data_IF_287501590278
#
_entry.id   IF_287501590278
#
_cell.length_a   1.000
_cell.length_b   1.000
_cell.length_c   1.000
_cell.angle_alpha   90.00
_cell.angle_beta   90.00
_cell.angle_gamma   90.00
#
_symmetry.space_group_name_H-M   'P 1'
#
loop_
_entity.id
_entity.type
_entity.pdbx_description
1 polymer ?
#
# COMPACT_ATOMS: atom_id res chain seq x y z
N UNK A 1 2.31 -1.32 21.11
CA UNK A 1 3.34 -2.13 20.58
C UNK A 1 3.60 -2.02 18.74
N UNK A 2 2.16 -2.53 18.28
CA UNK A 2 2.04 -2.46 16.81
C UNK A 2 2.41 -0.80 16.18
N UNK A 3 1.69 0.08 16.57
CA UNK A 3 2.57 1.51 15.81
C UNK A 3 3.75 1.67 16.14
N UNK A 4 4.40 1.57 16.92
CA UNK A 4 5.59 1.83 17.08
C UNK A 4 6.99 1.34 16.25
N UNK A 5 6.13 0.05 16.11
CA UNK A 5 6.91 -0.61 15.11
C UNK A 5 6.75 -0.72 14.00
N UNK A 6 5.46 -0.07 13.26
CA UNK A 6 5.48 0.35 12.02
C UNK A 6 5.92 1.97 11.53
N UNK A 7 6.35 2.66 12.90
CA UNK A 7 6.87 4.55 12.47
C UNK A 7 8.11 3.64 12.25
N UNK A 8 8.96 3.07 13.53
CA UNK A 8 10.24 2.57 13.08
C UNK A 8 10.65 1.61 12.01
N UNK A 9 9.72 0.91 11.50
CA UNK A 9 9.70 0.60 9.99
C UNK A 9 10.03 1.64 8.81
N UNK A 10 9.13 2.33 8.90
CA UNK A 10 8.77 3.49 8.02
C UNK A 10 10.58 4.64 8.21
N UNK A 11 10.56 5.02 9.56
CA UNK A 11 11.65 5.58 9.73
C UNK A 11 12.89 5.11 8.64
N UNK A 12 13.24 3.82 9.24
CA UNK A 12 14.06 2.76 8.46
C UNK A 12 14.24 3.00 7.21
N UNK A 13 13.03 2.67 6.48
CA UNK A 13 12.76 2.39 5.19
C UNK A 13 13.13 4.04 4.49
N UNK A 14 12.82 5.16 5.01
CA UNK A 14 12.70 6.39 4.41
C UNK A 14 14.26 6.70 5.23
N UNK A 15 15.21 6.33 5.75
CA UNK A 15 16.10 6.57 5.63
C UNK A 15 17.25 5.77 5.01
N UNK A 16 16.53 4.53 3.73
CA UNK A 16 17.29 4.17 2.87
C UNK A 16 17.34 4.92 1.09
N UNK A 17 16.33 6.29 1.41
CA UNK A 17 16.06 6.77 0.31
C UNK A 17 17.61 7.27 -0.40
N UNK A 18 17.73 7.12 -1.26
CA UNK A 18 19.37 7.95 -1.96
C UNK A 18 19.45 8.88 -3.29
N UNK A 19 18.16 8.71 -3.71
CA UNK A 19 17.88 9.38 -4.97
C UNK A 19 16.67 10.57 -5.01
N UNK A 20 16.22 11.37 -5.47
CA UNK A 20 15.00 12.19 -5.62
C UNK A 20 14.13 12.57 -4.32
N UNK A 21 14.70 12.60 -3.29
CA UNK A 21 14.67 12.73 -2.28
C UNK A 21 13.13 13.87 -1.54
N UNK A 22 13.54 14.96 -2.69
CA UNK A 22 12.56 16.10 -1.93
C UNK A 22 11.42 16.29 -3.35
N UNK A 23 11.69 15.69 -4.35
CA UNK A 23 10.84 15.57 -5.26
C UNK A 23 8.87 15.83 -5.46
N UNK A 24 8.79 14.49 -4.19
CA UNK A 24 7.02 14.97 -3.43
C UNK A 24 6.81 16.10 -2.59
N UNK A 25 7.73 16.18 -1.54
CA UNK A 25 8.04 17.39 -0.85
C UNK A 25 7.87 18.77 -1.63
N UNK A 26 8.58 19.12 -2.45
CA UNK A 26 8.46 20.13 -3.11
C UNK A 26 7.50 20.46 -3.81
N UNK A 27 6.72 19.41 -4.40
CA UNK A 27 5.62 19.45 -5.37
C UNK A 27 4.75 20.18 -4.17
N UNK A 28 3.83 19.08 -3.15
CA UNK A 28 3.48 19.40 -1.84
C UNK A 28 3.44 21.11 -1.36
N UNK A 29 5.10 21.26 -1.30
CA UNK A 29 5.33 22.99 -0.83
C UNK A 29 4.67 23.75 -1.35
N UNK A 30 4.49 23.88 -2.33
CA UNK A 30 3.75 24.77 -3.38
C UNK A 30 2.30 24.99 -2.67
N UNK A 31 1.37 24.14 -2.38
CA UNK A 31 0.26 24.04 -1.76
C UNK A 31 0.20 23.67 0.01
N UNK A 32 0.71 24.55 0.77
CA UNK A 32 0.84 24.35 2.27
C UNK A 32 -0.65 23.62 3.01
N UNK A 33 -1.82 24.09 2.22
CA UNK A 33 -2.71 23.72 2.94
C UNK A 33 -3.12 22.02 2.50
N UNK A 34 -2.98 22.07 1.00
CA UNK A 34 -2.59 20.25 0.90
C UNK A 34 -1.52 19.59 1.19
N UNK A 35 -0.41 20.02 1.85
CA UNK A 35 0.19 19.68 2.00
C UNK A 35 0.37 19.09 3.78
N UNK A 36 -0.18 19.54 4.35
CA UNK A 36 -0.80 19.61 5.61
C UNK A 36 -1.97 18.50 5.88
N UNK A 37 -2.64 18.65 5.35
CA UNK A 37 -3.58 18.10 5.07
C UNK A 37 -3.51 16.36 4.98
N UNK A 38 -2.38 16.54 3.79
CA UNK A 38 -1.54 15.00 3.30
C UNK A 38 -0.67 14.64 4.20
N UNK A 39 -0.36 15.20 5.14
CA UNK A 39 0.67 14.76 6.24
C UNK A 39 -0.37 14.63 7.50
N UNK A 40 -1.59 15.32 7.94
CA UNK A 40 -2.30 14.54 8.82
C UNK A 40 -3.05 13.23 8.11
N UNK A 41 -3.16 13.12 7.40
CA UNK A 41 -3.84 11.71 6.66
C UNK A 41 -2.82 10.68 6.79
N UNK A 42 -1.33 10.45 6.27
CA UNK A 42 -0.37 9.85 6.56
C UNK A 42 -0.01 9.97 7.94
N UNK A 43 -0.09 10.54 8.68
CA UNK A 43 -0.30 10.26 10.10
C UNK A 43 -1.14 9.71 10.58
N UNK A 44 -2.04 9.87 10.56
CA UNK A 44 -3.95 8.81 10.93
C UNK A 44 -3.38 7.56 10.51
N UNK A 45 -3.10 7.38 8.98
CA UNK A 45 -2.85 5.91 8.87
C UNK A 45 -1.89 4.97 9.09
N UNK A 46 -0.86 6.03 9.43
CA UNK A 46 0.25 5.81 10.51
C UNK A 46 0.46 4.68 11.71
N UNK A 47 -0.73 5.95 12.13
CA UNK A 47 -1.10 5.34 13.59
C UNK A 47 -2.28 4.41 13.77
N UNK A 48 -2.98 4.22 13.25
CA UNK A 48 -3.80 3.21 12.87
C UNK A 48 -3.80 2.09 13.21
N UNK A 49 -4.08 1.08 14.06
CA UNK A 49 -3.29 -0.02 14.44
C UNK A 49 -4.37 -0.82 14.84
N UNK A 50 -5.82 -1.07 14.45
CA UNK A 50 -7.01 -2.02 14.55
C UNK A 50 -6.43 -3.24 13.47
N UNK A 51 -6.10 -2.72 12.37
CA UNK A 51 -5.50 -3.82 11.97
C UNK A 51 -4.02 -4.17 11.40
N UNK A 52 -3.74 -6.17 11.20
CA UNK A 52 -2.93 -6.13 11.13
C UNK A 52 -1.71 -5.29 10.07
N UNK A 53 -0.61 -5.06 10.30
CA UNK A 53 0.43 -4.42 9.57
C UNK A 53 0.41 -4.92 8.28
N UNK A 54 0.81 -6.20 7.85
CA UNK A 54 0.79 -7.28 6.60
C UNK A 54 -0.32 -6.64 5.99
N UNK A 55 -1.45 -6.90 6.55
CA UNK A 55 -2.16 -6.95 5.93
C UNK A 55 -2.92 -5.67 5.17
N UNK A 56 -2.40 -4.74 5.59
CA UNK A 56 -2.29 -3.35 5.31
C UNK A 56 -1.33 -3.36 4.07
N UNK A 57 -0.03 -3.51 4.63
CA UNK A 57 0.68 -3.04 3.20
C UNK A 57 0.13 -4.57 1.82
N UNK A 58 0.16 -5.42 2.07
CA UNK A 58 -0.24 -6.35 1.18
C UNK A 58 -1.25 -5.41 0.20
N UNK A 59 -2.43 -4.97 0.85
CA UNK A 59 -3.57 -3.75 0.54
C UNK A 59 -2.71 -2.60 -0.22
N UNK A 60 -2.04 -1.99 -0.08
CA UNK A 60 -1.08 -0.89 -0.29
C UNK A 60 -0.19 -1.32 -1.59
N UNK A 61 0.53 -2.68 -1.65
CA UNK A 61 1.11 -2.76 -2.76
C UNK A 61 0.30 -3.97 -3.98
N UNK A 62 -0.77 -4.11 -3.19
CA UNK A 62 -1.30 -4.62 -4.66
C UNK A 62 -2.15 -3.12 -5.32
N UNK A 63 -3.02 -2.41 -4.81
CA UNK A 63 -3.23 -0.78 -4.85
C UNK A 63 -2.22 -0.18 -5.91
N UNK A 64 -0.88 -0.06 -5.49
CA UNK A 64 0.24 0.30 -6.04
C UNK A 64 0.80 -0.22 -7.42
N UNK A 65 0.77 -1.67 -7.60
CA UNK A 65 1.37 -2.07 -8.48
C UNK A 65 -0.06 -2.04 -9.62
N UNK A 66 -1.09 -1.78 -9.28
CA UNK A 66 -2.49 -1.64 -10.11
C UNK A 66 -2.36 -0.72 -10.80
N UNK A 67 -2.48 0.85 -9.99
CA UNK A 67 -1.94 2.25 -10.94
C UNK A 67 -0.79 2.25 -11.49
N UNK A 68 0.32 1.19 -11.65
CA UNK A 68 1.71 1.10 -11.62
C UNK A 68 2.04 2.40 -11.30
N UNK A 69 2.36 2.27 -9.95
CA UNK A 69 3.34 3.97 -9.35
C UNK A 69 4.37 3.08 -8.56
N UNK A 70 5.26 4.01 -9.50
CA UNK A 70 6.54 3.24 -9.03
C UNK A 70 7.42 3.33 -7.37
N UNK A 71 6.98 4.54 -7.77
CA UNK A 71 7.28 5.20 -6.30
C UNK A 71 6.53 4.67 -5.12
N UNK A 72 5.11 4.67 -5.22
CA UNK A 72 4.81 3.45 -3.80
C UNK A 72 5.31 1.70 -3.98
N UNK A 73 5.63 1.82 -4.95
CA UNK A 73 6.16 0.52 -5.13
C UNK A 73 7.65 -0.14 -4.42
N UNK A 74 8.01 1.14 -4.40
CA UNK A 74 9.58 1.39 -3.92
C UNK A 74 9.48 1.53 -2.08
N UNK A 75 8.75 2.21 -1.84
CA UNK A 75 8.29 2.44 -0.83
C UNK A 75 7.87 1.06 0.00
N UNK A 76 6.57 0.58 -0.61
CA UNK A 76 6.02 -0.66 0.31
C UNK A 76 6.83 -1.78 0.28
N UNK A 77 7.86 -1.80 -0.92
CA UNK A 77 8.88 -2.99 -1.03
C UNK A 77 9.58 -2.62 0.05
N UNK A 78 10.47 -1.52 0.45
CA UNK A 78 11.00 -1.34 1.68
C UNK A 78 10.18 -1.67 2.88
N UNK A 79 8.95 -1.57 2.92
CA UNK A 79 8.55 -2.01 4.17
C UNK A 79 8.32 -3.16 4.31
N UNK A 80 7.86 -3.83 3.32
CA UNK A 80 7.16 -5.26 2.90
C UNK A 80 7.62 -5.92 4.23
N UNK A 81 9.79 -6.46 4.39
CA UNK A 81 10.01 -7.12 4.69
C UNK A 81 10.03 -7.05 6.69
N UNK A 82 9.34 -5.13 7.12
CA UNK A 82 9.07 -5.00 8.83
C UNK A 82 7.87 -5.41 8.76
N UNK A 83 6.72 -5.81 7.98
CA UNK A 83 5.64 -6.08 7.97
C UNK A 83 5.73 -7.70 7.70
N UNK A 84 6.73 -8.05 7.94
CA UNK A 84 6.68 -9.74 7.32
C UNK A 84 5.81 -10.10 6.36
N UNK A 85 5.80 -9.20 5.30
CA UNK A 85 5.41 -10.19 3.93
C UNK A 85 7.34 -10.58 3.17
N UNK A 86 6.85 -11.99 2.79
CA UNK A 86 8.20 -12.52 2.00
C UNK A 86 8.44 -12.36 0.63
N UNK A 87 9.62 -12.48 0.26
CA UNK A 87 10.06 -12.58 -1.04
C UNK A 87 9.02 -13.44 -1.83
N UNK A 88 8.82 -14.12 -1.41
CA UNK A 88 7.87 -14.76 -2.61
C UNK A 88 6.70 -14.45 -2.60
N UNK A 89 5.96 -13.66 -1.68
CA UNK A 89 4.58 -13.01 -1.98
C UNK A 89 5.26 -11.74 -2.29
N UNK A 90 6.10 -11.11 -2.27
CA UNK A 90 6.09 -10.16 -3.60
C UNK A 90 6.13 -10.23 -4.63
N UNK A 91 6.80 -11.15 -5.33
CA UNK A 91 7.17 -12.27 -6.88
C UNK A 91 5.70 -12.12 -6.93
N UNK A 92 4.74 -12.93 -5.92
CA UNK A 92 3.23 -13.65 -6.49
C UNK A 92 2.64 -12.30 -6.48
N UNK A 93 2.71 -11.40 -6.00
CA UNK A 93 1.45 -10.23 -5.99
C UNK A 93 0.61 -9.92 -7.17
N UNK A 94 0.96 -9.90 -7.94
CA UNK A 94 -0.10 -10.05 -9.76
C UNK A 94 -1.00 -11.13 -9.80
N UNK A 95 -0.17 -12.34 -9.72
CA UNK A 95 -1.18 -13.63 -9.24
C UNK A 95 -1.37 -13.78 -8.17
N UNK A 96 -1.44 -13.51 -7.20
CA UNK A 96 -1.90 -14.14 -5.84
C UNK A 96 -2.86 -14.64 -5.68
N UNK A 97 -3.63 -15.09 -6.62
CA UNK A 97 -5.12 -16.47 -6.26
C UNK A 97 -4.45 -17.49 -6.78
N UNK A 98 -3.40 -17.58 -7.30
CA UNK A 98 -2.66 -18.76 -7.86
C UNK A 98 -1.72 -19.28 -6.92
N UNK A 99 -1.16 -18.26 -6.25
CA UNK A 99 0.19 -18.83 -5.03
C UNK A 99 -0.33 -19.35 -3.68
N UNK A 100 0.37 -20.27 -3.39
CA UNK A 100 0.61 -21.01 -2.46
C UNK A 100 1.17 -19.87 -1.03
N UNK A 101 1.42 -18.67 -1.76
CA UNK A 101 2.46 -18.39 -0.03
C UNK A 101 1.52 -17.40 0.72
N UNK A 102 0.03 -17.30 0.14
CA UNK A 102 -0.71 -16.60 0.89
C UNK A 102 -2.17 -17.23 1.45
N UNK A 103 -2.45 -16.54 2.64
CA UNK A 103 -3.55 -17.51 3.14
C UNK A 103 -4.43 -16.65 2.72
N UNK A 104 -5.94 -17.53 3.02
CA UNK A 104 -7.02 -17.43 2.80
C UNK A 104 -7.85 -16.06 2.81
N UNK A 105 -7.06 -15.27 4.15
CA UNK A 105 -7.45 -14.44 4.33
C UNK A 105 -6.40 -13.23 4.04
N UNK A 106 -4.96 -13.12 3.66
CA UNK A 106 -4.32 -12.37 3.20
C UNK A 106 -4.69 -12.24 1.70
N UNK A 107 -5.01 -13.14 0.72
CA UNK A 107 -6.18 -13.70 -0.45
C UNK A 107 -7.19 -12.44 -0.47
N UNK A 108 -8.36 -12.64 0.31
CA UNK A 108 -9.11 -11.63 0.55
C UNK A 108 -9.39 -10.28 0.52
N UNK A 109 -7.70 -10.08 1.10
CA UNK A 109 -7.42 -8.58 1.66
C UNK A 109 -6.87 -7.91 -0.09
N UNK A 110 -6.29 -8.44 -0.79
CA UNK A 110 -5.98 -8.29 -1.86
C UNK A 110 -6.58 -8.17 -2.78
N UNK A 111 -8.12 -9.45 -2.92
CA UNK A 111 -8.71 -8.58 -3.57
C UNK A 111 -9.83 -8.52 -3.09
N UNK A 112 -9.99 -7.48 -2.34
CA UNK A 112 -10.53 -6.54 -2.08
C UNK A 112 -10.05 -4.95 -2.86
N UNK A 113 -8.64 -4.95 -2.44
CA UNK A 113 -7.53 -4.12 -3.04
C UNK A 113 -8.04 -3.29 -4.35
N UNK A 114 -7.72 -5.15 -4.79
CA UNK A 114 -8.36 -5.04 -6.13
C UNK A 114 -9.43 -4.46 -6.89
N UNK A 115 -10.49 -5.35 -6.46
CA UNK A 115 -11.62 -4.57 -6.44
C UNK A 115 -11.86 -2.99 -6.35
N UNK A 116 -11.59 -2.41 -5.03
CA UNK A 116 -11.71 -1.39 -5.15
C UNK A 116 -10.99 -0.32 -5.89
N UNK A 117 -9.92 -1.01 -6.60
CA UNK A 117 -8.94 -0.33 -7.08
C UNK A 117 -9.18 0.13 -8.75
N UNK A 118 -10.16 -1.22 -9.40
CA UNK A 118 -10.42 -1.42 -10.66
C UNK A 118 -11.24 -0.12 -11.17
N UNK A 119 -11.90 0.33 -12.18
CA UNK A 119 -12.74 1.64 -12.20
C UNK A 119 -13.18 1.00 -13.73
N UNK A 120 -14.71 0.41 -13.62
CA UNK A 120 -15.49 0.77 -13.10
C UNK A 120 -14.77 -0.57 -12.09
N UNK A 121 -15.94 -0.70 -11.02
CA UNK A 121 -15.55 -2.36 -10.27
C UNK A 121 -15.80 -3.36 -11.40
N UNK A 122 -14.61 -4.23 -11.36
CA UNK A 122 -15.05 -5.18 -11.99
C UNK A 122 -14.64 -6.77 -11.39
N UNK A 123 -14.96 -7.46 -11.66
CA UNK A 123 -14.98 -9.56 -10.90
C UNK A 123 -15.74 -9.48 -9.90
N UNK A 124 -15.74 -9.51 -8.62
CA UNK A 124 -16.20 -10.20 -7.24
C UNK A 124 -16.87 -8.59 -6.82
N UNK A 125 -17.98 -8.91 -6.40
CA UNK A 125 -18.97 -7.85 -5.63
C UNK A 125 -18.46 -7.26 -4.60
N UNK A 126 -18.24 -5.74 -4.40
CA UNK A 126 -17.51 -5.30 -3.37
C UNK A 126 -18.49 -5.95 -1.93
N UNK A 127 -19.45 -5.67 -2.18
CA UNK A 127 -21.00 -6.32 -0.94
C UNK A 127 -20.04 -7.56 -0.52
N UNK A 128 -19.90 -8.78 -1.51
CA UNK A 128 -19.77 -9.33 -0.94
C UNK A 128 -18.29 -10.23 -0.73
N UNK A 129 -17.73 -9.17 -1.24
CA UNK A 129 -15.95 -9.31 -0.42
C UNK A 129 -15.94 -8.68 0.91
N UNK A 130 -17.07 -7.85 1.09
CA UNK A 130 -16.83 -6.78 2.88
C UNK A 130 -17.43 -8.18 4.01
N UNK A 131 -18.34 -9.05 3.18
CA UNK A 131 -19.51 -10.61 3.95
C UNK A 131 -18.67 -10.98 4.35
N UNK A 132 -17.88 -11.58 3.35
CA UNK A 132 -16.89 -12.63 3.48
C UNK A 132 -15.45 -12.03 4.23
N UNK A 133 -15.08 -10.96 4.37
CA UNK A 133 -14.10 -10.16 5.07
C UNK A 133 -14.54 -10.00 6.65
N UNK A 134 -16.01 -9.90 7.06
CA UNK A 134 -16.40 -9.87 8.11
C UNK A 134 -16.72 -11.42 8.84
N UNK A 135 -16.27 -12.32 8.45
CA UNK A 135 -16.27 -13.33 8.91
C UNK A 135 -15.04 -13.59 9.88
N UNK A 136 -13.54 -12.75 9.37
CA UNK A 136 -12.56 -12.96 9.95
C UNK A 136 -12.09 -11.85 10.61
N UNK A 137 -12.97 -10.53 10.19
CA UNK A 137 -12.27 -8.84 10.53
C UNK A 137 -13.67 -7.95 11.35
N UNK A 138 -13.11 -7.40 11.96
CA UNK A 138 -13.67 -6.46 12.69
C UNK A 138 -13.93 -5.47 12.07
N UNK A 139 -15.43 -4.96 11.72
CA UNK A 139 -16.22 -3.31 11.22
C UNK A 139 -15.16 -2.75 11.36
N UNK A 140 -14.48 -2.16 12.22
CA UNK A 140 -13.20 -1.13 13.01
C UNK A 140 -12.21 -1.95 11.61
N UNK A 141 -11.76 -2.97 11.71
CA UNK A 141 -10.80 -3.25 10.97
C UNK A 141 -11.15 -3.39 9.27
N UNK A 142 -12.43 -3.48 8.79
CA UNK A 142 -12.75 -3.60 7.20
C UNK A 142 -12.88 -2.09 6.91
N UNK A 143 -13.50 -0.79 8.03
CA UNK A 143 -13.10 0.52 7.85
C UNK A 143 -11.86 1.14 7.88
N UNK A 144 -10.78 0.44 8.68
CA UNK A 144 -9.01 0.64 9.01
C UNK A 144 -8.72 0.31 6.92
N UNK A 145 -9.05 -1.02 6.47
CA UNK A 145 -8.72 -1.69 5.26
C UNK A 145 -9.63 -0.96 4.27
N UNK A 146 -10.65 -0.54 4.26
CA UNK A 146 -11.24 0.46 3.13
C UNK A 146 -10.62 1.59 2.74
N UNK A 147 -10.32 2.55 3.88
CA UNK A 147 -9.48 3.82 4.14
C UNK A 147 -8.21 3.66 3.82
N UNK A 148 -7.57 2.85 3.59
CA UNK A 148 -5.86 1.75 3.24
C UNK A 148 -6.07 2.13 1.90
N UNK A 149 -6.76 1.20 1.21
CA UNK A 149 -6.83 1.54 0.01
C UNK A 149 -7.34 2.41 -1.09
N UNK A 150 -8.16 3.16 -0.20
CA UNK A 150 -8.88 4.94 -0.89
C UNK A 150 -7.57 5.43 -0.86
N UNK A 151 -6.68 5.56 0.31
CA UNK A 151 -5.48 6.44 0.95
C UNK A 151 -4.74 6.05 -0.63
N UNK A 152 -3.83 5.18 -0.78
CA UNK A 152 -3.22 4.24 -1.34
C UNK A 152 -3.30 4.65 -3.46
N UNK A 153 -4.56 4.90 -3.29
CA UNK A 153 -5.34 4.88 -4.43
C UNK A 153 -5.13 6.40 -5.02
N UNK A 154 -5.80 6.79 -3.91
CA UNK A 154 -5.37 8.86 -4.08
C UNK A 154 -3.93 8.83 -4.03
N UNK A 155 -2.92 8.51 -3.09
CA UNK A 155 -1.86 9.10 -3.44
C UNK A 155 -0.74 8.26 -4.87
N UNK A 156 -1.17 7.26 -5.15
CA UNK A 156 -0.50 6.84 -6.17
C UNK A 156 -0.82 7.32 -7.77
N UNK A 157 -2.23 7.62 -7.23
CA UNK A 157 -2.45 8.65 -8.73
C UNK A 157 -1.93 10.19 -8.19
N UNK A 158 -1.99 10.35 -7.33
CA UNK A 158 -1.13 11.88 -7.68
C UNK A 158 0.37 11.86 -7.55
N UNK A 159 1.15 10.47 -6.95
CA UNK A 159 2.33 10.43 -7.64
C UNK A 159 2.91 10.39 -8.86
N UNK A 160 1.61 9.78 -9.49
CA UNK A 160 2.01 9.61 -11.09
C UNK A 160 1.85 11.08 -11.74
N UNK A 161 0.45 11.47 -11.73
CA UNK A 161 0.44 12.93 -12.28
C UNK A 161 1.22 13.56 -11.70
N UNK A 162 2.21 13.78 -11.00
CA UNK A 162 3.29 14.29 -10.43
C UNK A 162 4.56 14.34 -11.42
N UNK A 163 4.42 13.08 -11.66
CA UNK A 163 5.99 12.46 -12.26
C UNK A 163 6.62 11.83 -11.38
N UNK A 164 6.77 11.70 -9.58
CA UNK A 164 7.65 11.16 -8.75
C UNK A 164 8.20 9.95 -8.95
N UNK A 165 9.27 10.16 -9.04
CA UNK A 165 10.07 9.24 -9.27
C UNK A 165 10.37 8.41 -8.06
N UNK A 166 11.12 7.00 -7.93
CA UNK A 166 11.34 6.33 -6.94
C UNK A 166 12.63 6.50 -6.01
N UNK A 167 13.20 6.83 -5.19
CA UNK A 167 14.03 6.62 -4.11
C UNK A 167 14.95 6.44 -4.35
N UNK A 168 14.95 4.83 -4.04
CA UNK A 168 15.81 3.78 -4.03
C UNK A 168 15.70 3.00 -2.63
N UNK A 169 14.63 3.19 -2.31
CA UNK A 169 14.44 2.57 -0.88
C UNK A 169 14.39 1.01 -0.95
N UNK A 170 14.25 0.55 -2.02
CA UNK A 170 14.40 -0.90 -1.93
C UNK A 170 15.46 -1.07 -2.69
N UNK A 171 16.31 -0.94 -3.15
CA UNK A 171 17.26 -1.28 -3.58
C UNK A 171 18.15 -2.30 -2.81
N UNK A 172 18.42 -2.96 -3.56
CA UNK A 172 19.03 -4.02 -3.09
C UNK A 172 17.78 -5.10 -2.44
N UNK A 173 16.68 -5.21 -2.47
CA UNK A 173 15.65 -5.65 -2.02
C UNK A 173 14.89 -6.58 -2.93
N UNK A 174 13.96 -7.72 -2.56
CA UNK A 174 13.07 -7.91 -3.54
C UNK A 174 11.87 -6.96 -3.31
N UNK A 175 11.38 -6.78 -4.98
CA UNK A 175 10.33 -5.82 -5.05
C UNK A 175 9.47 -6.10 -5.39
N UNK A 176 7.81 -5.39 -5.11
CA UNK A 176 6.79 -5.87 -6.04
C UNK A 176 6.96 -5.22 -7.04
N UNK A 177 6.18 -5.39 -8.46
CA UNK A 177 6.30 -4.94 -9.61
C UNK A 177 4.97 -4.19 -10.30
N UNK A 178 5.08 -3.32 -11.00
CA UNK A 178 3.94 -3.06 -11.53
C UNK A 178 3.00 -4.23 -12.40
N UNK A 179 1.47 -4.26 -12.02
CA UNK A 179 0.85 -4.89 -12.68
C UNK A 179 0.70 -4.65 -14.72
N UNK A 180 0.74 -3.26 -14.69
CA UNK A 180 0.20 -3.10 -16.43
C UNK A 180 2.23 -2.25 -16.69
N UNK A 181 2.60 -3.05 -17.34
CA UNK A 181 4.08 -2.40 -18.13
C UNK A 181 3.25 -2.10 -19.54
N UNK A 182 2.96 -0.59 -19.53
CA UNK A 182 2.68 0.36 -21.25
C UNK A 182 3.41 -0.24 -22.05
#
# INVERSE_FOLDING_TARGET
>A
MRALHRIRNYVRAMGRARRHRTELVGHLARRPLVAGATVGMESAMLLSNRMDPKLKELAELKTAGMVSCEFCLDIGSALASGAGITEQQLRDLPRFQESTAYTDLEKLVIGYAEAMTSTPAVGEDLAELRRRLAVHLSETQIVELAMTVAWENQRARLNQSLGVRPTGMSDGLACAVPEHIS
#
